data_IF_307423961499
#
_entry.id   IF_307423961499
#
_cell.length_a   1.000
_cell.length_b   1.000
_cell.length_c   1.000
_cell.angle_alpha   90.00
_cell.angle_beta   90.00
_cell.angle_gamma   90.00
#
_symmetry.space_group_name_H-M   'P 1'
#
loop_
_entity.id
_entity.type
_entity.pdbx_description
1 polymer ?
#
# COMPACT_ATOMS: atom_id res chain seq x y z
N UNK A 1 -0.09 11.19 16.61
CA UNK A 1 0.71 11.44 15.18
C UNK A 1 1.87 10.31 14.90
N UNK A 2 2.35 9.34 15.06
CA UNK A 2 2.90 8.30 14.10
C UNK A 2 2.18 7.51 13.34
N UNK A 3 1.14 7.27 13.37
CA UNK A 3 -0.02 6.46 13.01
C UNK A 3 -0.30 7.34 11.35
N UNK A 4 -1.02 8.18 12.05
CA UNK A 4 -1.61 9.44 10.51
C UNK A 4 0.07 9.67 9.33
N UNK A 5 0.96 9.85 10.10
CA UNK A 5 2.24 10.45 9.68
C UNK A 5 2.62 9.70 8.50
N UNK A 6 2.66 7.59 9.02
CA UNK A 6 2.98 6.73 7.98
C UNK A 6 1.84 6.46 6.84
N UNK A 7 0.25 6.67 7.30
CA UNK A 7 -0.29 6.71 6.29
C UNK A 7 -0.60 7.55 4.84
N UNK A 8 0.11 9.22 5.53
CA UNK A 8 0.00 10.26 4.79
C UNK A 8 1.54 10.08 4.13
N UNK A 9 2.09 9.19 4.38
CA UNK A 9 3.75 8.94 3.80
C UNK A 9 3.25 7.88 2.49
N UNK A 10 3.03 6.88 2.76
CA UNK A 10 2.25 5.75 2.21
C UNK A 10 1.27 6.49 0.76
N UNK A 11 0.83 7.49 1.23
CA UNK A 11 -0.10 8.20 -0.02
C UNK A 11 0.50 8.90 -0.92
N UNK A 12 1.68 9.81 -0.44
CA UNK A 12 3.12 10.59 -0.90
C UNK A 12 3.61 9.61 -1.88
N UNK A 13 3.66 8.34 -1.36
CA UNK A 13 4.56 7.27 -2.51
C UNK A 13 3.74 6.69 -3.68
N UNK A 14 2.62 6.59 -3.14
CA UNK A 14 1.53 6.18 -4.35
C UNK A 14 1.40 6.96 -5.50
N UNK A 15 1.32 8.40 -5.04
CA UNK A 15 1.50 9.19 -6.07
C UNK A 15 2.45 9.52 -6.85
N UNK A 16 4.12 9.46 -6.18
CA UNK A 16 5.26 9.34 -7.16
C UNK A 16 5.83 8.43 -7.77
N UNK A 17 4.51 7.13 -7.81
CA UNK A 17 4.49 6.23 -8.71
C UNK A 17 3.33 6.13 -9.53
N UNK A 18 2.54 7.10 -10.38
CA UNK A 18 1.54 7.11 -10.61
C UNK A 18 0.28 6.20 -10.11
N UNK A 19 0.22 5.86 -8.83
CA UNK A 19 -0.98 4.75 -8.52
C UNK A 19 -2.02 5.68 -7.74
N UNK A 20 -3.32 5.27 -8.08
CA UNK A 20 -4.48 5.49 -7.20
C UNK A 20 -3.75 5.20 -5.66
N UNK A 21 -3.72 6.05 -4.74
CA UNK A 21 -3.61 5.53 -3.00
C UNK A 21 -5.05 5.17 -2.97
N UNK A 22 -5.69 5.78 -3.31
CA UNK A 22 -7.43 4.96 -2.08
C UNK A 22 -7.65 3.35 -2.91
N UNK A 23 -7.15 3.11 -4.38
CA UNK A 23 -7.26 1.47 -4.98
C UNK A 23 -6.38 0.79 -3.95
N UNK A 24 -5.61 1.67 -4.40
CA UNK A 24 -4.05 0.62 -3.50
C UNK A 24 -4.07 0.27 -1.96
N UNK A 25 -4.80 1.24 -0.89
CA UNK A 25 -4.90 0.90 0.18
C UNK A 25 -6.42 0.11 0.54
N UNK A 26 -6.96 -0.12 -0.22
CA UNK A 26 -8.22 -0.89 -0.48
C UNK A 26 -7.60 -2.61 -0.62
N UNK A 27 -7.12 -2.51 -1.69
CA UNK A 27 -6.49 -4.34 -2.11
C UNK A 27 -5.39 -4.64 -1.16
N UNK A 28 -4.48 -3.69 -0.67
CA UNK A 28 -3.29 -3.80 0.58
C UNK A 28 -3.94 -4.23 1.55
N UNK A 29 -5.19 -3.73 2.29
CA UNK A 29 -5.96 -4.13 2.91
C UNK A 29 -6.72 -5.34 3.00
N UNK A 30 -7.50 -5.70 1.55
CA UNK A 30 -7.70 -6.76 1.19
C UNK A 30 -6.93 -8.23 1.29
N UNK A 31 -6.02 -7.51 0.73
CA UNK A 31 -4.67 -8.92 0.73
C UNK A 31 -4.57 -8.84 2.50
N UNK A 32 -3.83 -7.93 3.08
CA UNK A 32 -4.32 -8.66 4.71
C UNK A 32 -5.01 -9.16 5.45
N UNK A 33 -6.44 -9.04 5.17
CA UNK A 33 -7.41 -9.71 5.36
C UNK A 33 -7.19 -11.32 5.21
N UNK A 34 -6.87 -11.44 3.67
CA UNK A 34 -6.75 -12.41 3.30
C UNK A 34 -5.33 -13.46 4.04
N UNK A 35 -5.10 -13.08 4.91
CA UNK A 35 -3.93 -13.79 5.46
C UNK A 35 -2.74 -13.18 4.52
N UNK A 36 -2.21 -12.61 4.12
CA UNK A 36 -1.04 -12.29 3.36
C UNK A 36 0.46 -12.30 3.93
N UNK A 37 1.25 -13.03 3.53
CA UNK A 37 1.99 -13.29 4.75
C UNK A 37 3.34 -12.24 5.13
N UNK A 38 4.06 -11.81 6.18
CA UNK A 38 4.53 -11.10 6.24
C UNK A 38 5.74 -10.83 5.90
N UNK A 39 6.51 -12.48 5.12
CA UNK A 39 7.59 -12.73 4.61
C UNK A 39 7.14 -11.53 2.79
N UNK A 40 6.09 -12.01 2.22
CA UNK A 40 5.97 -11.01 1.21
C UNK A 40 5.33 -9.84 0.96
N UNK A 41 5.77 -9.15 1.73
CA UNK A 41 5.67 -7.62 1.62
C UNK A 41 5.68 -6.59 0.53
N UNK A 42 6.75 -7.10 0.14
CA UNK A 42 7.28 -6.37 -1.14
C UNK A 42 6.33 -6.36 -2.14
N UNK A 43 5.45 -7.99 -2.31
CA UNK A 43 4.38 -7.82 -3.25
C UNK A 43 3.09 -6.49 -3.10
N UNK A 44 3.57 -6.05 -1.69
CA UNK A 44 2.50 -4.50 -1.50
C UNK A 44 2.92 -3.48 -1.61
N UNK A 45 4.30 -3.30 -2.00
CA UNK A 45 4.35 -2.56 -2.16
C UNK A 45 3.95 -1.54 -3.61
N UNK A 46 3.39 -0.19 -3.43
CA UNK A 46 2.94 0.61 -4.76
C UNK A 46 3.16 0.52 -5.80
N UNK A 47 4.37 0.72 -5.89
CA UNK A 47 5.14 -0.13 -7.50
C UNK A 47 4.81 -1.39 -7.96
N UNK A 48 4.71 -2.11 -7.07
CA UNK A 48 3.98 -3.23 -7.62
C UNK A 48 2.68 -3.63 -8.01
N UNK A 49 1.76 -2.29 -7.66
CA UNK A 49 0.32 -2.29 -7.72
C UNK A 49 -0.11 -1.79 -9.82
N UNK A 50 -0.80 -2.70 -10.43
CA UNK A 50 -1.10 -2.10 -11.82
C UNK A 50 0.48 -2.54 -13.04
N UNK A 51 0.96 -3.92 -12.49
CA UNK A 51 1.58 -4.92 -13.50
C UNK A 51 0.14 -5.60 -13.80
#
# INVERSE_FOLDING_TARGET
>A
AATWARVASLIGTCRLNAVNPEAYVAATLRKILDQHMQTDIDTLMPWNFGK
#
